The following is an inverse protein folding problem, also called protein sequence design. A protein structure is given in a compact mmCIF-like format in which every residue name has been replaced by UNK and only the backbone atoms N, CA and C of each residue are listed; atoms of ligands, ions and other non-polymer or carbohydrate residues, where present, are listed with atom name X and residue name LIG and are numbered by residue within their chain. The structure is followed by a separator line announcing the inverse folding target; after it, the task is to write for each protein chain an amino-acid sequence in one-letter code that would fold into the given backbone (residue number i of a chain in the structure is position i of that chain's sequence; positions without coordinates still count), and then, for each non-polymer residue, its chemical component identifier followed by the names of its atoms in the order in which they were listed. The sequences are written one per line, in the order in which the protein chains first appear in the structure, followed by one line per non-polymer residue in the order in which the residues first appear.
data_IF_747769566674
#
_entry.id   IF_747769566674
#
_cell.length_a   1.000
_cell.length_b   1.000
_cell.length_c   1.000
_cell.angle_alpha   90.00
_cell.angle_beta   90.00
_cell.angle_gamma   90.00
#
_symmetry.space_group_name_H-M   'P 1'
#
loop_
_entity.id
_entity.type
_entity.pdbx_description
1 polymer ?
#
# COMPACT_ATOMS: atom_id res chain seq x y z
N UNK A 1 -14.12 -36.92 69.18
CA UNK A 1 -14.48 -38.33 68.71
C UNK A 1 -12.88 -37.97 67.87
N UNK A 2 -12.26 -39.11 68.59
CA UNK A 2 -11.62 -40.28 67.93
C UNK A 2 -11.10 -40.86 66.83
N UNK A 3 -9.66 -40.86 67.27
CA UNK A 3 -8.26 -41.69 66.93
C UNK A 3 -8.21 -42.20 65.02
N UNK A 4 -7.10 -42.45 64.71
CA UNK A 4 -5.95 -42.77 65.18
C UNK A 4 -4.94 -43.68 63.56
N UNK A 5 -4.17 -42.64 63.23
CA UNK A 5 -2.49 -43.33 63.25
C UNK A 5 -1.85 -44.21 62.14
N UNK A 6 -0.30 -43.82 62.09
CA UNK A 6 0.50 -44.30 61.60
C UNK A 6 0.86 -44.48 59.64
N UNK A 7 1.35 -44.77 59.12
CA UNK A 7 2.94 -44.56 59.47
C UNK A 7 3.60 -44.91 58.10
N UNK A 8 5.12 -44.55 58.00
CA UNK A 8 5.71 -44.75 56.77
C UNK A 8 6.41 -46.26 56.68
N UNK A 9 7.67 -46.75 55.35
CA UNK A 9 8.38 -45.67 54.89
C UNK A 9 8.88 -46.36 53.23
N UNK A 10 9.68 -45.75 52.44
CA UNK A 10 10.19 -45.94 50.83
C UNK A 10 10.88 -47.22 50.78
N UNK A 11 10.77 -48.03 49.55
CA UNK A 11 11.83 -48.74 49.11
C UNK A 11 11.93 -48.09 47.71
N UNK A 12 13.38 -48.03 47.71
CA UNK A 12 14.58 -47.82 46.27
C UNK A 12 14.47 -49.30 45.30
N UNK A 13 14.02 -49.17 44.42
CA UNK A 13 14.68 -50.73 43.09
C UNK A 13 15.07 -49.59 41.95
N UNK A 14 16.17 -49.71 41.83
CA UNK A 14 16.98 -49.66 40.65
C UNK A 14 17.30 -50.85 39.68
N UNK A 15 17.26 -51.35 38.48
CA UNK A 15 17.27 -52.43 37.56
C UNK A 15 17.96 -51.60 36.53
N UNK A 16 19.22 -52.01 36.12
CA UNK A 16 19.97 -51.92 35.05
C UNK A 16 20.05 -52.71 33.78
N UNK A 17 20.07 -52.37 32.85
CA UNK A 17 20.47 -52.53 31.02
C UNK A 17 19.99 -53.83 30.52
N UNK A 18 19.33 -54.02 29.60
CA UNK A 18 19.70 -54.44 28.18
C UNK A 18 19.99 -55.57 27.64
N UNK A 19 20.32 -56.27 26.36
CA UNK A 19 19.42 -56.20 25.17
C UNK A 19 18.69 -57.30 24.78
N UNK A 20 17.79 -56.98 23.67
CA UNK A 20 17.32 -57.96 22.96
C UNK A 20 16.95 -57.00 21.67
N UNK A 21 17.45 -58.19 20.52
CA UNK A 21 17.55 -57.86 18.98
C UNK A 21 16.47 -57.71 18.21
N UNK A 22 15.59 -56.97 17.87
CA UNK A 22 14.62 -57.59 16.80
C UNK A 22 15.22 -56.53 15.31
N UNK A 23 15.04 -57.75 14.82
CA UNK A 23 15.31 -57.65 13.06
C UNK A 23 14.47 -56.61 12.54
N UNK A 24 15.01 -55.81 11.80
CA UNK A 24 14.48 -55.06 10.69
C UNK A 24 13.91 -56.17 9.41
N UNK A 25 12.35 -55.20 9.09
CA UNK A 25 12.08 -56.08 7.63
C UNK A 25 13.02 -55.02 6.41
N UNK A 26 13.05 -56.16 5.05
CA UNK A 26 13.90 -55.26 3.95
C UNK A 26 13.59 -53.79 4.06
N UNK A 27 14.45 -53.06 3.49
CA UNK A 27 14.06 -52.16 3.05
C UNK A 27 13.55 -52.07 1.90
N UNK A 28 11.90 -51.19 1.67
CA UNK A 28 11.89 -50.97 -0.09
C UNK A 28 12.33 -50.02 -0.77
N UNK A 29 12.88 -50.03 -1.78
CA UNK A 29 13.27 -49.12 -2.55
C UNK A 29 12.60 -47.95 -2.54
N UNK A 30 13.52 -46.84 -2.29
CA UNK A 30 12.78 -45.20 -2.48
C UNK A 30 12.50 -45.25 -4.15
N UNK A 31 11.27 -45.20 -3.92
CA UNK A 31 10.44 -44.17 -5.41
C UNK A 31 10.68 -42.77 -4.78
N UNK A 32 11.43 -41.97 -5.47
CA UNK A 32 11.85 -40.59 -5.67
C UNK A 32 10.03 -40.25 -6.10
N UNK A 33 9.11 -40.28 -5.73
CA UNK A 33 7.81 -39.94 -6.12
C UNK A 33 7.37 -38.73 -4.97
N UNK A 34 7.54 -37.30 -5.13
CA UNK A 34 6.76 -36.51 -4.13
C UNK A 34 7.57 -35.62 -4.23
N UNK A 35 7.77 -34.27 -4.72
CA UNK A 35 8.34 -33.00 -4.88
C UNK A 35 7.35 -32.87 -4.26
N UNK A 36 6.39 -32.11 -3.23
CA UNK A 36 5.35 -31.91 -2.37
C UNK A 36 5.98 -30.29 -3.29
N UNK A 37 4.32 -29.70 -4.22
CA UNK A 37 4.69 -28.39 -4.84
C UNK A 37 4.97 -27.93 -3.83
N UNK A 38 6.49 -26.73 -3.67
CA UNK A 38 6.65 -25.50 -3.29
C UNK A 38 5.25 -24.60 -3.14
N UNK A 39 4.14 -24.80 -2.01
CA UNK A 39 3.07 -24.23 -1.99
C UNK A 39 3.48 -22.73 -1.68
N UNK A 40 4.08 -21.99 -2.51
CA UNK A 40 4.28 -20.53 -1.93
C UNK A 40 2.86 -19.92 -1.21
N UNK A 41 3.47 -19.65 0.02
CA UNK A 41 2.69 -19.32 1.15
C UNK A 41 2.49 -18.10 0.69
N UNK A 42 0.85 -17.68 0.69
CA UNK A 42 0.24 -16.30 1.12
C UNK A 42 1.05 -15.60 2.05
N UNK A 43 2.03 -14.45 1.31
CA UNK A 43 2.60 -13.62 2.02
C UNK A 43 2.10 -12.75 3.12
N UNK A 44 1.87 -13.54 4.24
CA UNK A 44 1.14 -12.66 5.71
C UNK A 44 1.25 -11.57 5.67
N UNK A 45 0.09 -10.86 6.00
CA UNK A 45 0.39 -8.96 6.42
C UNK A 45 0.60 -9.17 7.76
N UNK A 46 1.32 -8.39 7.56
CA UNK A 46 1.56 -8.42 9.86
C UNK A 46 0.23 -7.34 10.36
N UNK A 47 -0.26 -7.94 11.29
CA UNK A 47 -1.14 -7.03 12.17
C UNK A 47 -0.71 -6.75 13.55
N UNK A 48 -1.67 -6.02 14.32
CA UNK A 48 -1.74 -5.54 15.71
C UNK A 48 -0.19 -4.79 16.14
N UNK A 49 0.45 -4.54 17.50
CA UNK A 49 1.43 -3.47 17.67
C UNK A 49 2.51 -3.62 16.84
N UNK A 50 3.26 -2.74 16.05
CA UNK A 50 4.50 -3.16 15.33
C UNK A 50 5.36 -1.58 15.57
N UNK A 51 6.37 -1.30 15.50
CA UNK A 51 7.27 -0.69 15.46
C UNK A 51 7.37 0.41 14.65
N UNK A 52 6.92 0.05 13.73
CA UNK A 52 7.11 1.15 12.03
C UNK A 52 8.78 1.08 12.08
N UNK A 53 9.02 2.09 10.93
CA UNK A 53 10.43 1.93 11.06
C UNK A 53 11.02 3.21 11.40
N UNK A 54 11.94 3.08 12.65
CA UNK A 54 12.75 4.49 13.12
C UNK A 54 12.93 5.45 12.20
N UNK A 55 13.35 6.73 13.43
CA UNK A 55 13.36 8.14 12.79
C UNK A 55 14.87 8.21 12.56
N UNK A 56 15.32 8.33 11.24
CA UNK A 56 16.62 9.12 10.68
C UNK A 56 16.83 10.78 11.68
N UNK A 57 17.70 10.95 11.75
CA UNK A 57 18.89 11.79 12.67
C UNK A 57 19.28 12.38 11.81
N UNK A 58 19.36 13.62 11.34
CA UNK A 58 20.20 14.43 10.00
C UNK A 58 20.20 15.84 11.02
N UNK A 59 22.16 16.05 11.24
CA UNK A 59 22.41 17.28 12.06
C UNK A 59 23.44 18.15 11.26
N UNK A 60 23.41 19.21 11.42
CA UNK A 60 23.92 20.39 10.48
C UNK A 60 24.14 21.67 11.22
N UNK A 61 25.29 21.93 11.69
CA UNK A 61 25.51 23.19 11.95
C UNK A 61 24.90 23.80 13.19
N UNK A 62 24.34 22.17 14.29
CA UNK A 62 23.71 22.84 15.68
C UNK A 62 22.31 22.82 15.14
N UNK A 63 21.47 22.36 13.88
CA UNK A 63 20.48 21.83 13.54
C UNK A 63 20.32 20.65 13.23
N UNK A 64 18.98 19.95 14.09
CA UNK A 64 18.80 18.99 14.01
C UNK A 64 17.03 18.61 13.18
N UNK A 65 17.48 17.75 12.01
CA UNK A 65 16.05 16.86 11.69
C UNK A 65 15.83 15.65 11.53
N UNK A 66 14.33 15.49 11.92
CA UNK A 66 14.49 14.35 12.01
C UNK A 66 13.47 13.59 11.04
N UNK A 67 13.67 12.83 10.20
CA UNK A 67 13.17 12.19 9.07
C UNK A 67 12.20 10.85 9.26
N UNK A 68 11.17 11.00 8.89
CA UNK A 68 9.91 9.72 9.24
C UNK A 68 9.85 9.42 7.89
N UNK A 69 10.15 8.12 7.66
CA UNK A 69 10.18 7.85 5.89
C UNK A 69 9.00 6.54 5.94
N UNK A 70 8.04 6.87 5.19
CA UNK A 70 7.15 6.35 5.27
C UNK A 70 7.17 5.74 3.78
N UNK A 71 5.85 4.40 3.76
CA UNK A 71 5.86 3.60 2.58
C UNK A 71 4.34 3.63 1.89
N UNK A 72 4.00 3.26 0.89
CA UNK A 72 2.74 3.41 0.60
C UNK A 72 2.50 2.02 -0.75
N UNK A 73 1.83 1.34 -0.42
CA UNK A 73 0.71 1.62 0.61
C UNK A 73 0.76 0.57 2.05
N UNK A 74 0.53 0.34 3.40
CA UNK A 74 0.87 -0.47 4.66
C UNK A 74 -0.31 -0.94 4.98
N UNK A 75 -0.02 -1.87 6.10
CA UNK A 75 -0.89 -2.69 6.32
C UNK A 75 -2.09 -2.40 6.72
N UNK A 76 -3.01 -2.83 6.57
CA UNK A 76 -4.67 -2.55 6.70
C UNK A 76 -5.09 -2.38 8.11
N UNK A 77 -4.32 -3.33 8.70
CA UNK A 77 -4.74 -3.08 10.21
C UNK A 77 -3.60 -3.54 11.52
N UNK A 78 -2.60 -2.19 10.82
CA UNK A 78 -1.40 -2.01 12.17
C UNK A 78 -1.82 -1.48 13.16
N UNK A 79 -1.43 -1.40 14.55
CA UNK A 79 -1.39 -0.69 15.29
C UNK A 79 0.00 -0.35 15.39
N UNK A 80 0.71 1.10 15.69
CA UNK A 80 2.12 1.75 15.06
C UNK A 80 2.42 2.13 16.86
N UNK A 81 3.48 1.55 17.12
CA UNK A 81 4.15 1.75 18.53
C UNK A 81 4.83 3.50 17.98
N UNK A 82 3.98 4.67 18.30
CA UNK A 82 3.74 6.16 18.13
C UNK A 82 4.97 6.94 19.24
N UNK A 83 5.23 5.81 20.33
CA UNK A 83 5.74 6.88 21.44
C UNK A 83 6.91 7.48 21.41
N UNK A 84 8.08 6.80 20.15
CA UNK A 84 9.17 7.81 20.45
C UNK A 84 8.69 8.79 19.11
N UNK A 85 8.48 8.28 18.23
CA UNK A 85 7.85 9.63 17.35
C UNK A 85 6.59 10.83 17.96
N UNK A 86 5.91 10.96 19.05
CA UNK A 86 5.26 11.73 20.18
C UNK A 86 6.05 12.45 21.01
N UNK A 87 7.14 11.97 21.39
CA UNK A 87 8.08 12.04 22.10
C UNK A 87 9.56 12.95 21.02
N UNK A 88 9.11 13.04 19.63
CA UNK A 88 10.14 13.40 18.98
C UNK A 88 9.53 14.72 18.75
N UNK A 89 8.22 14.97 18.47
CA UNK A 89 7.49 16.00 17.82
C UNK A 89 7.44 16.56 18.86
N UNK A 90 7.62 16.38 20.08
CA UNK A 90 7.20 17.15 21.53
C UNK A 90 8.45 18.16 22.13
N UNK A 91 9.95 16.98 21.47
CA UNK A 91 10.48 18.04 21.39
C UNK A 91 11.25 18.85 20.90
N UNK A 92 10.67 19.27 19.37
CA UNK A 92 10.92 19.67 18.00
C UNK A 92 10.13 21.00 18.05
N UNK A 93 10.52 22.20 17.36
CA UNK A 93 10.03 23.54 16.95
C UNK A 93 8.84 23.34 16.33
N UNK A 94 9.32 22.62 14.89
CA UNK A 94 8.41 22.75 14.06
C UNK A 94 8.29 21.26 13.29
N UNK A 95 7.01 20.63 12.64
CA UNK A 95 6.85 19.61 12.22
C UNK A 95 6.50 19.86 10.63
N UNK A 96 6.76 19.18 9.52
CA UNK A 96 7.25 19.26 7.99
C UNK A 96 6.37 18.64 7.15
N UNK A 97 5.14 18.79 7.11
CA UNK A 97 4.67 17.78 5.95
C UNK A 97 4.88 16.65 5.01
N UNK A 98 4.95 15.50 4.53
CA UNK A 98 5.69 15.44 3.54
C UNK A 98 5.49 16.15 1.89
N UNK A 99 6.15 16.19 1.10
CA UNK A 99 6.30 16.91 0.10
C UNK A 99 5.06 16.80 -0.44
N UNK A 100 4.17 17.67 -1.04
CA UNK A 100 2.51 17.42 -1.82
C UNK A 100 2.26 18.08 -3.16
N UNK A 101 1.61 17.64 -4.24
CA UNK A 101 0.81 18.61 -4.96
C UNK A 101 -0.23 18.94 -4.62
N UNK A 102 -0.53 19.98 -4.91
CA UNK A 102 -2.09 20.57 -4.61
C UNK A 102 -2.60 21.20 -5.76
N UNK A 103 -3.78 20.80 -6.73
CA UNK A 103 -4.66 21.85 -7.50
C UNK A 103 -5.40 22.56 -7.11
N UNK A 104 -5.83 23.92 -6.38
CA UNK A 104 -6.76 24.55 -6.16
C UNK A 104 -7.39 25.45 -6.98
N UNK A 105 -8.82 25.42 -6.82
CA UNK A 105 -9.63 26.47 -7.67
C UNK A 105 -10.64 26.87 -7.19
N UNK A 106 -10.55 27.91 -7.34
CA UNK A 106 -11.53 29.31 -6.16
C UNK A 106 -12.97 28.98 -6.99
N UNK A 107 -13.33 27.89 -6.47
CA UNK A 107 -14.95 27.20 -6.73
C UNK A 107 -15.79 27.04 -5.32
N UNK A 108 -16.20 28.29 -4.96
CA UNK A 108 -17.52 28.02 -4.05
C UNK A 108 -18.01 26.43 -3.73
N UNK A 109 -18.30 26.05 -2.57
CA UNK A 109 -19.63 24.83 -2.66
C UNK A 109 -20.42 24.88 -3.77
N UNK A 110 -21.31 25.83 -4.17
CA UNK A 110 -22.12 25.51 -5.50
C UNK A 110 -21.52 25.75 -6.75
N UNK A 111 -20.50 26.63 -7.37
CA UNK A 111 -19.36 26.33 -8.16
C UNK A 111 -18.63 24.82 -7.93
N UNK A 112 -18.31 23.87 -7.05
CA UNK A 112 -17.97 22.37 -7.35
C UNK A 112 -19.01 21.43 -7.53
N UNK A 113 -20.35 22.03 -7.23
CA UNK A 113 -21.54 20.95 -7.41
C UNK A 113 -21.89 21.37 -8.96
N UNK A 114 -22.00 22.33 -9.38
CA UNK A 114 -21.88 22.56 -11.21
C UNK A 114 -20.95 22.30 -11.90
N UNK A 115 -19.98 21.33 -11.23
CA UNK A 115 -18.66 21.11 -12.09
C UNK A 115 -19.00 19.34 -12.03
N UNK A 116 -19.24 18.72 -11.06
CA UNK A 116 -20.02 17.34 -10.86
C UNK A 116 -20.19 16.84 -12.15
N UNK A 117 -20.57 17.04 -12.99
CA UNK A 117 -21.80 16.29 -14.46
C UNK A 117 -20.36 16.63 -15.36
N UNK A 118 -19.64 17.54 -15.08
CA UNK A 118 -18.21 17.51 -16.18
C UNK A 118 -17.09 16.77 -15.63
N UNK A 119 -17.25 16.63 -14.62
CA UNK A 119 -16.37 15.93 -13.34
C UNK A 119 -16.76 14.55 -14.22
N UNK A 120 -17.69 14.17 -13.81
CA UNK A 120 -18.03 12.70 -13.96
C UNK A 120 -18.17 12.01 -15.31
N UNK A 121 -18.49 12.91 -16.29
CA UNK A 121 -18.52 12.45 -17.79
C UNK A 121 -16.86 12.83 -17.86
N UNK A 122 -16.05 13.14 -17.53
CA UNK A 122 -14.37 13.02 -17.95
C UNK A 122 -13.78 11.84 -17.36
N UNK A 123 -13.86 11.51 -16.11
CA UNK A 123 -14.01 9.66 -15.84
C UNK A 123 -14.78 8.64 -16.66
N UNK A 124 -15.34 8.93 -17.76
CA UNK A 124 -15.86 8.19 -18.39
C UNK A 124 -15.16 8.01 -20.21
N UNK A 125 -15.28 7.05 -20.80
CA UNK A 125 -14.85 6.87 -22.25
C UNK A 125 -16.31 7.95 -22.77
N UNK A 126 -15.50 8.80 -23.90
CA UNK A 126 -16.07 9.57 -25.09
C UNK A 126 -17.41 8.24 -25.30
N UNK A 127 -18.28 9.55 -25.52
CA UNK A 127 -19.87 8.72 -26.49
C UNK A 127 -20.09 7.58 -25.25
N UNK A 128 -19.85 7.09 -24.59
CA UNK A 128 -20.54 6.38 -23.68
C UNK A 128 -19.60 4.93 -24.31
N UNK A 129 -18.68 4.71 -24.91
CA UNK A 129 -17.83 3.22 -24.98
C UNK A 129 -16.97 2.79 -23.71
N UNK A 130 -17.06 1.60 -23.88
CA UNK A 130 -16.22 0.74 -22.88
C UNK A 130 -15.00 0.14 -23.26
N UNK A 131 -14.30 -0.30 -22.02
CA UNK A 131 -13.29 -0.68 -22.08
C UNK A 131 -12.98 -1.65 -23.25
N UNK A 132 -13.85 -2.44 -23.62
CA UNK A 132 -13.53 -3.23 -24.78
C UNK A 132 -13.42 -2.84 -26.00
N UNK A 133 -13.91 -1.42 -26.26
CA UNK A 133 -14.05 -0.74 -27.29
C UNK A 133 -12.61 0.34 -27.62
N UNK A 134 -11.99 0.45 -26.51
CA UNK A 134 -10.95 1.35 -26.50
C UNK A 134 -9.52 0.81 -25.81
N UNK A 135 -9.61 -0.58 -25.77
CA UNK A 135 -8.09 -1.51 -24.77
C UNK A 135 -7.88 -2.30 -26.30
N UNK A 136 -6.37 -2.42 -26.53
CA UNK A 136 -5.71 -3.61 -27.58
C UNK A 136 -6.59 -4.85 -26.55
N UNK A 137 -7.14 -5.89 -27.44
CA UNK A 137 -7.93 -7.09 -27.56
C UNK A 137 -7.18 -8.00 -26.10
N UNK A 138 -5.88 -7.85 -26.56
CA UNK A 138 -4.86 -8.98 -25.19
C UNK A 138 -4.51 -8.46 -24.49
N UNK A 139 -5.04 -6.94 -24.28
CA UNK A 139 -5.25 -5.93 -22.81
C UNK A 139 -6.45 -5.95 -21.88
N UNK A 140 -7.96 -5.95 -23.07
CA UNK A 140 -8.51 -6.23 -21.99
C UNK A 140 -8.91 -7.57 -21.74
N UNK A 141 -8.87 -8.61 -22.38
CA UNK A 141 -8.67 -10.10 -22.31
C UNK A 141 -7.72 -9.91 -20.56
N UNK A 142 -6.70 -9.67 -20.43
CA UNK A 142 -6.18 -9.76 -18.98
C UNK A 142 -7.00 -9.19 -18.11
N UNK A 143 -7.56 -7.49 -18.09
CA UNK A 143 -8.19 -7.08 -17.59
C UNK A 143 -9.83 -7.93 -17.47
N UNK A 144 -10.17 -8.15 -18.22
CA UNK A 144 -11.58 -9.11 -17.36
C UNK A 144 -11.21 -10.34 -16.64
N UNK A 145 -9.84 -11.11 -16.47
CA UNK A 145 -9.46 -11.92 -15.50
C UNK A 145 -9.39 -11.02 -14.12
N UNK A 146 -8.61 -10.27 -14.29
CA UNK A 146 -8.39 -9.54 -13.01
C UNK A 146 -9.50 -8.79 -12.31
N UNK A 147 -10.48 -7.86 -13.49
CA UNK A 147 -11.87 -7.47 -12.97
C UNK A 147 -12.72 -8.53 -11.99
N UNK A 148 -13.02 -9.64 -13.04
CA UNK A 148 -13.66 -10.78 -12.12
C UNK A 148 -13.10 -11.16 -10.71
N UNK A 149 -11.50 -10.98 -10.24
CA UNK A 149 -10.96 -11.42 -9.47
C UNK A 149 -11.44 -10.35 -7.95
N UNK A 150 -11.34 -8.94 -8.52
CA UNK A 150 -10.92 -8.17 -7.33
C UNK A 150 -12.13 -7.36 -7.56
N UNK A 151 -13.06 -7.04 -8.47
CA UNK A 151 -14.02 -6.23 -8.59
C UNK A 151 -15.31 -6.68 -9.36
N UNK A 152 -15.47 -8.13 -9.14
CA UNK A 152 -16.66 -8.96 -9.81
C UNK A 152 -17.19 -8.96 -10.53
N UNK A 153 -18.62 -8.47 -10.78
CA UNK A 153 -19.79 -7.82 -11.55
C UNK A 153 -19.99 -6.73 -12.10
N UNK A 154 -19.23 -6.00 -11.19
CA UNK A 154 -19.20 -4.25 -11.42
C UNK A 154 -19.27 -4.22 -12.79
N UNK A 155 -20.40 -3.74 -13.53
CA UNK A 155 -20.80 -3.32 -14.94
C UNK A 155 -20.21 -1.77 -14.88
N UNK A 156 -20.18 -0.81 -13.89
CA UNK A 156 -19.88 0.65 -13.87
C UNK A 156 -18.14 1.06 -14.92
N UNK A 157 -17.38 0.42 -13.76
CA UNK A 157 -16.07 0.37 -14.49
C UNK A 157 -15.89 0.33 -15.51
N UNK A 158 -16.72 -0.30 -16.59
CA UNK A 158 -16.10 -0.89 -17.65
C UNK A 158 -16.81 0.54 -18.66
N UNK A 159 -16.91 1.31 -18.57
CA UNK A 159 -17.70 2.87 -19.01
C UNK A 159 -16.76 3.93 -18.54
N UNK A 160 -15.90 3.52 -17.29
CA UNK A 160 -14.70 4.77 -17.14
C UNK A 160 -13.65 4.76 -18.15
N UNK A 161 -12.54 5.81 -18.38
CA UNK A 161 -11.48 5.76 -18.85
C UNK A 161 -10.44 4.69 -18.42
N UNK A 162 -9.79 4.09 -18.95
CA UNK A 162 -8.53 2.88 -19.10
C UNK A 162 -7.99 3.45 -17.49
N UNK A 163 -7.36 4.48 -17.34
CA UNK A 163 -6.61 5.12 -16.15
C UNK A 163 -7.37 5.02 -14.86
N UNK A 164 -8.74 5.39 -14.92
CA UNK A 164 -9.75 5.41 -13.71
C UNK A 164 -9.96 4.17 -13.46
N UNK A 165 -10.48 3.00 -14.43
CA UNK A 165 -10.51 1.69 -14.39
C UNK A 165 -9.45 0.72 -13.84
N UNK A 166 -8.18 1.08 -14.03
CA UNK A 166 -7.65 0.71 -13.50
C UNK A 166 -7.00 1.15 -12.20
N UNK A 167 -7.13 2.29 -11.92
CA UNK A 167 -6.97 3.15 -10.22
C UNK A 167 -7.90 2.30 -9.33
N UNK A 168 -9.29 2.08 -9.68
CA UNK A 168 -10.37 1.35 -9.22
C UNK A 168 -9.65 -0.16 -8.87
N UNK A 169 -9.28 -1.04 -9.94
CA UNK A 169 -8.75 -2.58 -9.97
C UNK A 169 -7.32 -2.68 -9.13
N UNK A 170 -6.65 -1.75 -9.18
CA UNK A 170 -5.10 -1.93 -8.11
C UNK A 170 -6.01 -1.36 -6.49
N UNK A 171 -6.45 -0.16 -6.50
CA UNK A 171 -7.54 -0.25 -5.09
C UNK A 171 -7.99 -1.53 -4.09
N UNK A 172 -8.69 -2.13 -5.42
CA UNK A 172 -9.78 -3.80 -4.89
C UNK A 172 -8.68 -4.44 -4.52
N UNK A 173 -7.34 -4.71 -5.41
CA UNK A 173 -6.33 -5.39 -5.26
C UNK A 173 -5.77 -5.61 -4.07
N UNK A 174 -5.19 -4.18 -3.73
CA UNK A 174 -4.40 -3.82 -1.98
C UNK A 174 -5.14 -4.21 -1.24
N UNK A 175 -6.51 -3.96 -1.30
CA UNK A 175 -7.45 -3.72 -0.27
C UNK A 175 -7.66 -5.64 -0.29
N UNK A 176 -8.07 -6.50 -1.20
CA UNK A 176 -8.33 -7.68 -0.99
C UNK A 176 -7.05 -8.16 -0.06
N UNK A 177 -5.60 -7.79 -0.61
CA UNK A 177 -4.26 -8.62 0.28
C UNK A 177 -4.16 -7.68 1.11
N UNK A 178 -5.28 -7.10 2.33
CA UNK A 178 -5.25 -6.72 3.76
C UNK A 178 -4.28 -5.63 3.90
N UNK A 179 -3.88 -5.05 2.59
CA UNK A 179 -3.50 -3.37 2.42
C UNK A 179 -4.37 -2.37 2.56
N UNK A 180 -4.20 -1.20 3.32
CA UNK A 180 -5.01 -0.10 3.87
C UNK A 180 -4.25 1.02 2.68
N UNK A 181 -5.42 1.99 2.32
CA UNK A 181 -4.99 3.20 1.93
C UNK A 181 -5.38 4.27 3.22
N UNK A 182 -5.61 3.44 4.54
CA UNK A 182 -5.83 4.86 5.73
C UNK A 182 -4.55 5.16 6.21
N UNK A 183 -4.89 6.50 6.38
CA UNK A 183 -3.49 7.27 7.14
C UNK A 183 -2.96 6.61 8.38
N UNK A 184 -2.47 6.01 8.60
CA UNK A 184 -1.87 5.15 9.72
C UNK A 184 -0.61 6.51 10.30
N UNK A 185 0.64 7.33 10.08
CA UNK A 185 1.17 7.78 10.06
C UNK A 185 0.69 9.16 10.35
N UNK A 186 0.27 9.97 9.63
CA UNK A 186 -0.29 11.20 10.14
C UNK A 186 -1.04 11.26 11.12
N UNK A 187 -2.25 10.71 11.27
CA UNK A 187 -3.12 10.63 12.50
C UNK A 187 -2.05 11.16 14.28
N UNK A 188 -1.24 10.09 14.39
CA UNK A 188 -0.19 10.25 15.51
C UNK A 188 0.49 11.53 15.05
N UNK A 189 1.13 11.57 14.05
CA UNK A 189 1.93 12.72 14.34
C UNK A 189 1.07 14.28 14.31
N UNK A 190 -0.32 14.13 13.63
CA UNK A 190 -0.78 15.31 14.07
C UNK A 190 -1.74 15.78 15.12
N UNK A 191 -1.73 14.70 15.83
CA UNK A 191 -2.40 14.63 17.34
C UNK A 191 -1.14 14.83 18.19
N UNK A 192 0.68 14.59 17.85
CA UNK A 192 1.41 15.01 18.82
C UNK A 192 1.41 16.55 18.62
N UNK A 193 1.80 16.86 16.98
CA UNK A 193 1.65 18.61 17.05
C UNK A 193 1.16 19.05 17.54
N UNK A 194 -0.66 18.78 17.73
CA UNK A 194 -1.36 19.41 18.42
C UNK A 194 -1.26 19.58 19.66
N UNK A 195 -0.61 18.12 20.22
CA UNK A 195 -0.30 18.56 21.98
C UNK A 195 0.70 18.73 22.11
N UNK A 196 1.76 19.29 21.68
CA UNK A 196 2.70 20.37 21.67
C UNK A 196 2.31 22.21 21.13
N UNK A 197 1.67 21.98 20.87
CA UNK A 197 0.68 23.48 20.35
C UNK A 197 1.89 24.14 19.07
N UNK A 198 2.24 23.08 18.34
CA UNK A 198 3.17 22.93 16.85
C UNK A 198 1.60 23.22 15.84
N UNK A 199 1.83 24.13 15.33
CA UNK A 199 1.55 23.97 14.05
C UNK A 199 2.20 23.73 12.64
N UNK A 200 1.60 22.69 12.24
CA UNK A 200 2.32 22.20 10.76
C UNK A 200 2.71 22.96 9.86
N UNK A 201 4.16 22.77 9.39
CA UNK A 201 4.46 23.57 8.22
C UNK A 201 4.22 23.11 6.61
N UNK A 202 3.55 23.09 5.87
CA UNK A 202 2.98 22.61 4.65
C UNK A 202 4.40 22.64 3.74
N UNK A 203 4.46 21.98 2.79
CA UNK A 203 5.89 21.43 1.79
C UNK A 203 4.44 21.15 0.90
N UNK A 204 3.68 21.43 0.55
CA UNK A 204 2.80 21.57 -0.44
C UNK A 204 3.37 22.46 -1.40
N UNK A 205 3.37 22.11 -2.61
CA UNK A 205 3.41 22.86 -4.72
C UNK A 205 2.37 23.21 -4.77
N UNK A 206 1.54 24.56 -4.83
CA UNK A 206 0.00 24.38 -5.05
C UNK A 206 0.25 25.23 -5.88
N UNK A 207 -0.77 24.71 -6.97
CA UNK A 207 -0.93 25.21 -8.04
C UNK A 207 -2.71 25.72 -8.26
N UNK A 208 -2.93 26.88 -8.52
CA UNK A 208 -4.15 27.51 -8.85
C UNK A 208 -4.70 26.65 -9.84
N UNK A 209 -5.91 26.55 -10.64
CA UNK A 209 -6.60 26.40 -11.34
C UNK A 209 -7.65 27.81 -11.78
N UNK A 210 -7.35 28.51 -12.76
CA UNK A 210 -7.97 29.62 -13.07
C UNK A 210 -9.07 29.36 -13.74
N UNK A 211 -9.21 28.87 -14.81
CA UNK A 211 -10.61 28.19 -15.12
C UNK A 211 -10.58 26.48 -15.01
N UNK A 212 -11.40 25.87 -14.00
CA UNK A 212 -11.45 24.57 -13.75
C UNK A 212 -12.54 24.06 -14.92
N UNK A 213 -13.86 24.60 -15.47
CA UNK A 213 -14.24 23.86 -16.50
C UNK A 213 -13.05 23.69 -17.79
N UNK A 214 -12.48 24.47 -18.44
CA UNK A 214 -11.54 24.31 -19.01
C UNK A 214 -10.13 22.85 -18.60
N UNK A 215 -9.65 23.05 -17.28
CA UNK A 215 -9.03 22.21 -17.14
C UNK A 215 -9.95 20.82 -17.15
N UNK A 216 -11.03 20.60 -17.38
CA UNK A 216 -11.75 19.05 -16.87
C UNK A 216 -12.02 18.87 -18.45
N UNK A 217 -12.16 19.85 -19.15
CA UNK A 217 -12.19 19.95 -20.53
C UNK A 217 -11.19 19.53 -21.43
N UNK A 218 -9.60 20.23 -20.65
CA UNK A 218 -8.82 19.80 -21.55
C UNK A 218 -8.40 18.40 -21.06
N UNK A 219 -8.37 17.82 -20.09
CA UNK A 219 -7.93 16.55 -18.88
C UNK A 219 -8.55 15.55 -20.17
N UNK A 220 -10.14 16.29 -20.26
CA UNK A 220 -11.09 14.69 -21.09
C UNK A 220 -10.75 15.08 -22.66
N UNK A 221 -10.01 16.26 -23.30
CA UNK A 221 -9.63 16.17 -24.48
C UNK A 221 -8.46 15.56 -25.18
N UNK A 222 -7.68 15.02 -23.79
CA UNK A 222 -6.34 14.12 -24.37
C UNK A 222 -5.39 15.46 -23.77
N UNK A 223 -3.91 14.32 -23.96
CA UNK A 223 -2.94 14.40 -23.55
C UNK A 223 -1.51 13.37 -22.75
N UNK A 224 -2.88 12.83 -22.02
CA UNK A 224 -1.54 10.98 -21.57
C UNK A 224 -2.05 10.31 -22.29
N UNK A 225 -1.59 8.86 -22.27
CA UNK A 225 -1.85 7.99 -22.69
C UNK A 225 -2.36 7.38 -21.76
N UNK A 226 -3.68 7.05 -21.40
CA UNK A 226 -4.60 6.23 -20.44
C UNK A 226 -4.57 4.60 -20.32
N UNK A 227 -4.00 4.34 -21.86
CA UNK A 227 -3.87 2.98 -22.10
C UNK A 227 -2.46 1.97 -21.48
N UNK A 228 -1.52 3.47 -21.88
CA UNK A 228 -0.11 2.94 -21.25
C UNK A 228 -0.03 2.71 -20.00
N UNK A 229 -0.86 3.86 -18.71
CA UNK A 229 -1.07 3.74 -17.10
C UNK A 229 -2.35 2.48 -16.97
N UNK A 230 -2.90 2.15 -17.66
CA UNK A 230 -3.84 0.92 -17.45
C UNK A 230 -2.79 -0.11 -17.46
N UNK A 231 -2.06 -0.19 -18.84
CA UNK A 231 -1.53 -1.32 -18.83
C UNK A 231 -0.59 -2.00 -17.70
N UNK A 232 0.18 -0.60 -17.07
CA UNK A 232 1.02 -0.55 -15.82
C UNK A 232 0.74 -1.04 -14.67
N UNK A 233 -0.53 -0.10 -14.47
CA UNK A 233 -1.26 -0.76 -13.39
C UNK A 233 -2.08 -1.87 -13.22
N UNK A 234 -2.37 -2.76 -14.22
CA UNK A 234 -3.10 -3.88 -14.68
C UNK A 234 -1.22 -5.11 -14.23
N UNK A 235 -0.38 -4.78 -15.03
CA UNK A 235 1.05 -5.50 -14.42
C UNK A 235 1.43 -5.41 -13.25
N UNK A 236 1.04 -4.06 -12.50
CA UNK A 236 1.07 -4.47 -10.87
C UNK A 236 0.22 -4.99 -10.33
N UNK A 237 -1.33 -5.27 -10.65
CA UNK A 237 -2.16 -6.03 -10.16
C UNK A 237 -1.75 -7.37 -10.02
N UNK A 238 -1.06 -7.84 -11.17
CA UNK A 238 -1.07 -9.28 -12.00
C UNK A 238 0.18 -9.91 -10.87
N UNK A 239 0.88 -8.88 -10.85
CA UNK A 239 2.43 -9.44 -10.34
C UNK A 239 3.34 -9.08 -9.60
N UNK A 240 2.82 -7.93 -8.71
CA UNK A 240 3.41 -6.56 -7.50
C UNK A 240 2.96 -7.18 -6.35
N UNK A 241 1.79 -7.83 -6.08
CA UNK A 241 0.94 -7.73 -5.17
C UNK A 241 1.44 -8.56 -4.18
N UNK A 242 2.09 -9.55 -4.23
CA UNK A 242 3.11 -10.20 -3.01
C UNK A 242 4.28 -9.68 -2.78
N UNK A 243 5.27 -8.29 -3.27
CA UNK A 243 6.00 -8.04 -3.36
C UNK A 243 5.86 -6.37 -2.43
N UNK A 244 4.44 -5.71 -2.71
CA UNK A 244 4.07 -4.75 -1.99
C UNK A 244 3.51 -5.45 -0.78
N UNK A 245 3.07 -6.43 -0.33
CA UNK A 245 2.56 -6.81 0.91
C UNK A 245 3.97 -6.96 1.65
N UNK A 246 4.90 -7.39 0.84
CA UNK A 246 6.23 -7.40 1.86
C UNK A 246 6.93 -6.25 2.00
N UNK A 247 6.88 -5.52 1.23
CA UNK A 247 7.53 -3.89 1.67
C UNK A 247 6.84 -3.42 2.47
N UNK A 248 4.87 -3.54 2.61
CA UNK A 248 4.28 -3.26 3.42
C UNK A 248 4.55 -3.91 5.14
N UNK A 249 5.14 -4.72 4.94
CA UNK A 249 5.65 -5.44 6.17
C UNK A 249 6.91 -5.34 6.46
N UNK A 250 7.61 -4.84 6.10
CA UNK A 250 9.30 -4.60 6.23
C UNK A 250 8.89 -3.22 6.83
N UNK A 251 7.92 -2.39 6.39
CA UNK A 251 8.08 -1.11 6.72
C UNK A 251 7.70 -0.67 8.46
N UNK A 252 6.27 -1.91 8.35
CA UNK A 252 5.41 -2.50 9.58
C UNK A 252 6.31 -2.85 10.78
N UNK A 253 7.78 -3.70 10.36
CA UNK A 253 8.75 -4.08 11.43
C UNK A 253 10.12 -3.59 11.63
N UNK A 254 9.75 -2.32 10.72
CA UNK A 254 11.38 -1.50 10.61
C UNK A 254 12.49 -2.01 9.87
N UNK A 255 12.52 -3.03 8.91
CA UNK A 255 13.13 -3.84 8.09
C UNK A 255 13.98 -2.74 6.66
N UNK A 256 14.63 -2.11 7.40
CA UNK A 256 15.37 -0.99 6.46
C UNK A 256 15.92 -1.65 5.13
N UNK A 257 16.38 -2.76 5.35
CA UNK A 257 17.31 -3.35 4.16
C UNK A 257 16.83 -4.51 3.45
N UNK A 258 15.81 -5.09 3.74
CA UNK A 258 14.22 -5.25 2.84
C UNK A 258 13.74 -4.44 1.97
N UNK A 259 13.35 -3.03 2.94
CA UNK A 259 12.76 -1.73 2.13
C UNK A 259 14.16 -1.35 0.51
N UNK A 260 15.36 -1.29 1.22
CA UNK A 260 16.11 -0.81 0.04
C UNK A 260 16.17 -1.55 -1.32
N UNK A 261 16.32 -3.35 -0.95
CA UNK A 261 15.83 -4.45 -1.84
C UNK A 261 14.61 -3.76 -2.78
N UNK A 262 13.36 -3.88 -1.81
CA UNK A 262 12.06 -4.09 -2.40
C UNK A 262 11.78 -2.22 -2.98
N UNK A 263 13.08 -1.62 -3.81
CA UNK A 263 12.72 -0.76 -4.72
C UNK A 263 11.97 -1.05 -5.58
N UNK A 264 10.46 -0.25 -5.39
CA UNK A 264 9.31 -0.35 -6.47
C UNK A 264 9.09 1.33 -6.99
N UNK A 265 9.52 1.12 -8.68
CA UNK A 265 9.04 2.12 -9.00
C UNK A 265 7.02 2.01 -8.68
N UNK A 266 6.79 3.62 -8.15
CA UNK A 266 5.53 3.92 -7.42
C UNK A 266 4.94 3.34 -8.49
N UNK A 267 3.52 2.48 -8.62
CA UNK A 267 2.81 2.37 -10.18
C UNK A 267 1.76 3.62 -9.76
N UNK A 268 2.04 4.79 -9.09
CA UNK A 268 1.22 5.99 -9.15
C UNK A 268 2.42 6.77 -10.00
N UNK A 269 3.88 6.62 -9.58
CA UNK A 269 4.89 7.23 -10.31
C UNK A 269 4.80 7.43 -11.59
N UNK A 270 4.69 6.61 -12.13
CA UNK A 270 5.26 5.87 -13.62
C UNK A 270 3.65 6.34 -14.48
N UNK A 271 2.59 6.35 -14.21
CA UNK A 271 1.10 6.84 -14.54
C UNK A 271 1.85 8.43 -14.40
N UNK A 272 1.71 9.58 -13.20
CA UNK A 272 1.70 10.56 -13.18
C UNK A 272 3.12 11.20 -13.84
N UNK A 273 4.40 10.18 -14.35
CA UNK A 273 5.30 11.00 -15.23
C UNK A 273 4.60 10.72 -16.85
N UNK A 274 3.55 9.98 -17.40
CA UNK A 274 3.00 10.12 -18.47
C UNK A 274 1.76 11.22 -18.40
N UNK A 275 1.32 12.07 -17.26
CA UNK A 275 0.52 12.88 -16.51
C UNK A 275 1.32 14.22 -17.13
N UNK A 276 2.60 14.21 -16.44
CA UNK A 276 3.96 15.07 -16.41
C UNK A 276 3.95 15.87 -18.04
N UNK A 277 4.34 14.47 -18.31
CA UNK A 277 4.88 14.99 -20.01
C UNK A 277 3.80 14.92 -21.05
N UNK A 278 2.41 14.94 -20.36
CA UNK A 278 1.42 15.37 -21.60
C UNK A 278 1.10 16.83 -21.70
N UNK A 279 0.21 17.32 -22.92
CA UNK A 279 0.10 18.50 -23.41
C UNK A 279 -0.70 19.27 -22.20
N UNK A 280 -1.75 18.39 -21.81
CA UNK A 280 -1.97 18.94 -20.30
C UNK A 280 -0.95 19.82 -19.03
N UNK A 281 -0.22 19.02 -18.37
CA UNK A 281 0.87 19.44 -18.04
C UNK A 281 1.58 20.67 -18.52
N UNK A 282 2.13 20.56 -19.82
CA UNK A 282 3.04 21.20 -20.40
C UNK A 282 1.80 22.60 -20.56
N UNK A 283 0.54 22.58 -20.81
CA UNK A 283 -0.35 23.58 -20.84
C UNK A 283 -0.07 24.73 -20.13
N UNK A 284 0.44 24.28 -18.56
CA UNK A 284 0.00 24.73 -17.56
C UNK A 284 1.21 25.02 -16.78
N UNK A 285 2.35 24.93 -17.93
CA UNK A 285 3.36 24.87 -16.90
C UNK A 285 4.13 23.98 -15.75
N UNK A 286 3.46 22.86 -15.86
CA UNK A 286 3.76 21.57 -14.73
C UNK A 286 4.53 20.52 -15.55
N UNK A 287 4.92 20.75 -16.25
CA UNK A 287 6.32 19.65 -17.13
C UNK A 287 7.30 19.54 -16.74
N UNK A 288 7.93 20.62 -15.96
CA UNK A 288 8.81 19.75 -14.82
C UNK A 288 8.96 19.20 -13.78
N UNK A 289 7.36 18.47 -13.01
CA UNK A 289 7.20 17.87 -11.78
C UNK A 289 7.57 16.28 -12.20
#
# INVERSE_FOLDING_TARGET
MRVAKWSLPAVLWLVLLSPSYATAPPAGTEDAAGAVPIRDLETLVVHGVQPGPGLWKVSKDGHVLWILGTASPLPGRIQWQSAEVEAIVARSQQVLLPPSLSFDADVGFFGMLALAPAAWKAMRNEDGAKLEDVLPPALYARWQAQKRRYLGRDGGVERKRPMIAASELYAAAIKSAGLGQKPVVWPVVQKAAKAAGIKPTSTTLKFEIDDPKAAIREFRAGGFDDVACFEHKLASVERDLPRLVERANAWAVGDVEALRQLRLEGADGACLRGVADSGFAGNRGYGDL
#
